data_IF_575285954679
#
_entry.id   IF_575285954679
#
_cell.length_a   1.000
_cell.length_b   1.000
_cell.length_c   1.000
_cell.angle_alpha   90.00
_cell.angle_beta   90.00
_cell.angle_gamma   90.00
#
_symmetry.space_group_name_H-M   'P 1'
#
loop_
_entity.id
_entity.type
_entity.pdbx_description
1 polymer ?
#
# COMPACT_ATOMS: atom_id res chain seq x y z
N UNK A 1 52.45 -39.41 10.69
CA UNK A 1 51.32 -39.24 10.24
C UNK A 1 51.30 -37.87 9.95
N UNK A 2 50.75 -37.35 8.59
CA UNK A 2 50.94 -35.71 8.84
C UNK A 2 49.50 -35.26 9.46
N UNK A 3 49.05 -34.72 9.87
CA UNK A 3 47.89 -34.21 10.02
C UNK A 3 47.17 -33.69 8.97
N UNK A 4 46.06 -34.32 8.79
CA UNK A 4 44.79 -34.32 7.15
C UNK A 4 44.34 -32.83 7.28
N UNK A 5 43.95 -32.24 6.43
CA UNK A 5 43.50 -30.88 5.88
C UNK A 5 42.52 -30.87 6.30
N UNK A 6 42.50 -29.65 7.12
CA UNK A 6 41.27 -28.50 7.37
C UNK A 6 40.08 -28.59 6.85
N UNK A 7 39.05 -29.00 6.96
CA UNK A 7 37.86 -28.16 6.01
C UNK A 7 37.28 -27.11 6.19
N UNK A 8 37.55 -26.09 5.41
CA UNK A 8 37.32 -24.60 4.86
C UNK A 8 36.06 -24.44 5.72
N UNK A 9 36.35 -23.28 6.64
CA UNK A 9 35.51 -22.66 7.53
C UNK A 9 34.26 -22.60 6.94
N UNK A 10 33.11 -23.20 7.25
CA UNK A 10 31.79 -22.66 7.58
C UNK A 10 31.51 -21.07 7.86
N UNK A 11 31.29 -19.80 6.97
CA UNK A 11 30.87 -19.06 7.48
C UNK A 11 29.54 -18.71 7.84
N UNK A 12 30.00 -18.46 9.27
CA UNK A 12 28.94 -19.02 10.44
C UNK A 12 27.94 -17.61 10.85
N UNK A 13 27.77 -16.41 9.48
CA UNK A 13 27.53 -15.40 10.24
C UNK A 13 25.98 -14.94 8.97
N UNK A 14 25.99 -15.90 8.12
CA UNK A 14 24.46 -15.53 7.72
C UNK A 14 23.27 -16.84 8.28
N UNK A 15 23.85 -17.31 9.74
CA UNK A 15 22.81 -17.47 10.82
C UNK A 15 22.10 -16.92 11.38
N UNK A 16 20.50 -17.21 10.54
CA UNK A 16 19.26 -16.60 10.51
C UNK A 16 19.44 -14.78 10.18
N UNK A 17 18.92 -14.45 8.84
CA UNK A 17 18.01 -14.26 8.31
C UNK A 17 17.10 -14.35 9.45
N UNK A 18 16.41 -13.82 10.49
CA UNK A 18 15.22 -13.99 11.08
C UNK A 18 14.58 -14.57 10.05
N UNK A 19 13.80 -15.59 10.17
CA UNK A 19 12.27 -15.89 9.48
C UNK A 19 12.03 -15.16 9.84
N UNK A 20 11.32 -14.20 9.36
CA UNK A 20 9.79 -13.37 9.94
C UNK A 20 8.53 -14.30 9.91
N UNK A 21 9.09 -15.16 9.33
CA UNK A 21 7.87 -16.14 9.42
C UNK A 21 8.67 -17.57 10.27
N UNK A 22 8.86 -17.33 11.63
CA UNK A 22 8.75 -18.15 12.92
C UNK A 22 7.31 -18.66 13.07
N UNK A 23 6.62 -19.90 13.30
CA UNK A 23 5.37 -20.74 13.13
C UNK A 23 5.15 -19.37 14.16
N UNK A 24 4.54 -18.28 13.96
CA UNK A 24 3.94 -17.69 15.56
C UNK A 24 3.29 -18.94 16.55
N UNK A 25 4.09 -19.53 17.70
CA UNK A 25 3.18 -19.69 18.94
C UNK A 25 2.37 -18.76 19.18
N UNK A 26 0.95 -19.44 19.30
CA UNK A 26 -0.25 -18.07 18.73
C UNK A 26 -0.26 -16.97 20.19
N UNK A 27 0.47 -16.35 19.97
CA UNK A 27 0.09 -14.86 21.06
C UNK A 27 0.08 -13.66 20.36
N UNK A 28 -1.19 -12.57 20.10
CA UNK A 28 -1.84 -11.63 19.10
C UNK A 28 -1.23 -11.82 17.93
N UNK A 29 -1.20 -12.92 17.09
CA UNK A 29 -1.82 -12.95 15.56
C UNK A 29 -1.82 -14.07 14.90
N UNK A 30 -2.86 -14.76 14.73
CA UNK A 30 -3.09 -15.96 14.08
C UNK A 30 -2.02 -16.30 13.28
N UNK A 31 -2.03 -17.87 12.68
CA UNK A 31 -0.82 -17.84 11.73
C UNK A 31 -1.13 -17.45 10.85
N UNK A 32 0.11 -17.00 9.34
CA UNK A 32 -0.68 -16.52 8.49
C UNK A 32 -0.19 -18.05 7.72
N UNK A 33 -1.97 -18.28 7.16
CA UNK A 33 -2.12 -19.31 6.85
C UNK A 33 -2.01 -18.80 4.93
N UNK A 34 -0.73 -19.87 4.86
CA UNK A 34 -0.05 -19.76 3.25
C UNK A 34 -0.91 -21.14 2.79
N UNK A 35 -1.43 -21.35 1.50
CA UNK A 35 -1.88 -22.76 1.15
C UNK A 35 -0.18 -23.20 0.21
N UNK A 36 0.00 -24.35 0.09
CA UNK A 36 0.78 -24.65 -0.91
C UNK A 36 0.64 -24.46 -1.98
N UNK A 37 2.25 -23.99 -2.73
CA UNK A 37 2.42 -23.55 -3.51
C UNK A 37 2.21 -24.75 -4.83
N UNK A 38 1.40 -24.75 -5.48
CA UNK A 38 0.66 -25.83 -6.63
C UNK A 38 0.78 -25.29 -7.61
N UNK A 39 1.06 -23.39 -8.29
CA UNK A 39 0.73 -23.46 -9.50
C UNK A 39 1.94 -22.42 -9.70
N UNK A 40 2.14 -21.83 -11.12
CA UNK A 40 3.02 -21.17 -11.62
C UNK A 40 3.15 -19.84 -11.07
N UNK A 41 4.27 -19.00 -10.40
CA UNK A 41 4.15 -17.98 -9.94
C UNK A 41 5.23 -16.85 -10.40
N UNK A 42 4.72 -15.81 -10.86
CA UNK A 42 5.70 -14.73 -11.39
C UNK A 42 6.02 -13.70 -9.94
N UNK A 43 7.64 -13.33 -10.37
CA UNK A 43 7.97 -12.52 -9.44
C UNK A 43 8.36 -11.40 -10.12
N UNK A 44 7.81 -10.33 -9.65
CA UNK A 44 8.67 -8.55 -9.85
C UNK A 44 8.90 -7.74 -9.33
N UNK A 45 9.28 -6.43 -9.74
CA UNK A 45 10.32 -6.06 -8.51
C UNK A 45 11.38 -5.68 -8.53
N UNK A 46 11.61 -6.03 -6.72
CA UNK A 46 13.10 -6.13 -6.78
C UNK A 46 13.49 -7.21 -7.17
N UNK A 47 12.56 -8.65 -6.90
CA UNK A 47 12.92 -10.06 -7.31
C UNK A 47 13.47 -10.09 -9.23
N UNK A 48 13.70 -9.02 -9.52
CA UNK A 48 13.57 -8.71 -10.93
C UNK A 48 14.99 -8.64 -11.01
N UNK A 49 15.55 -7.20 -10.30
CA UNK A 49 17.26 -6.94 -10.22
C UNK A 49 17.92 -7.76 -9.44
N UNK A 50 17.49 -8.71 -8.65
CA UNK A 50 18.20 -9.32 -7.48
C UNK A 50 18.37 -10.37 -8.41
N UNK A 51 17.56 -11.08 -9.26
CA UNK A 51 17.72 -12.14 -9.74
C UNK A 51 18.37 -11.90 -11.22
N UNK A 52 18.46 -10.94 -11.98
CA UNK A 52 19.19 -10.44 -12.74
C UNK A 52 20.96 -10.74 -12.31
N UNK A 53 20.76 -9.93 -11.29
CA UNK A 53 22.44 -9.86 -10.10
C UNK A 53 23.16 -10.78 -10.35
N UNK A 54 22.29 -11.60 -10.09
CA UNK A 54 22.33 -13.18 -9.83
C UNK A 54 22.68 -14.02 -11.64
N UNK A 55 22.52 -13.20 -12.64
CA UNK A 55 22.62 -13.64 -14.24
C UNK A 55 21.89 -14.81 -13.65
N UNK A 56 20.47 -14.54 -13.55
CA UNK A 56 19.85 -15.71 -14.13
C UNK A 56 18.92 -14.85 -14.51
N UNK A 57 17.37 -15.97 -15.03
CA UNK A 57 16.46 -15.26 -15.85
C UNK A 57 15.10 -16.42 -16.30
N UNK A 58 14.29 -15.59 -16.84
CA UNK A 58 13.06 -16.60 -17.39
C UNK A 58 12.68 -17.19 -16.24
N UNK A 59 12.79 -18.52 -16.15
CA UNK A 59 12.21 -19.76 -15.13
C UNK A 59 13.77 -19.87 -13.97
N UNK A 60 13.31 -19.70 -12.77
CA UNK A 60 14.01 -19.98 -12.06
C UNK A 60 13.89 -21.11 -10.83
N UNK A 61 14.92 -21.73 -10.44
CA UNK A 61 14.07 -22.28 -9.16
C UNK A 61 14.95 -21.56 -8.40
N UNK A 62 14.77 -22.29 -6.89
CA UNK A 62 15.20 -22.06 -5.70
C UNK A 62 16.72 -22.42 -5.19
N UNK A 63 16.73 -23.44 -5.61
CA UNK A 63 18.12 -24.15 -5.89
C UNK A 63 19.03 -22.92 -6.74
N UNK A 64 19.13 -22.52 -7.85
CA UNK A 64 19.41 -21.86 -8.58
C UNK A 64 19.84 -20.46 -7.76
N UNK A 65 18.68 -19.69 -7.19
CA UNK A 65 19.14 -18.75 -6.31
C UNK A 65 20.01 -19.70 -5.55
N UNK A 66 19.98 -19.74 -4.70
CA UNK A 66 21.08 -20.52 -3.58
C UNK A 66 22.19 -20.47 -4.22
N UNK A 67 22.54 -21.09 -5.25
CA UNK A 67 23.90 -21.42 -5.95
C UNK A 67 24.36 -20.32 -5.92
N UNK A 68 23.27 -19.64 -6.88
CA UNK A 68 24.07 -18.38 -7.59
C UNK A 68 24.39 -17.07 -5.84
N UNK A 69 23.57 -16.76 -5.30
CA UNK A 69 23.94 -16.44 -4.37
C UNK A 69 24.94 -16.55 -3.31
N UNK A 70 25.21 -17.53 -3.01
CA UNK A 70 26.48 -18.68 -2.91
C UNK A 70 27.82 -17.95 -3.66
N UNK A 71 27.59 -18.24 -4.90
CA UNK A 71 28.81 -17.95 -5.46
C UNK A 71 28.40 -15.78 -5.44
N UNK A 72 27.78 -15.48 -5.53
CA UNK A 72 28.17 -14.02 -5.59
C UNK A 72 29.04 -13.49 -4.35
N UNK A 73 28.27 -14.34 -3.22
CA UNK A 73 28.56 -13.93 -1.94
C UNK A 73 30.25 -14.35 -1.98
N UNK A 74 30.96 -15.50 -2.11
CA UNK A 74 32.65 -16.32 -2.37
C UNK A 74 33.12 -14.82 -3.17
N UNK A 75 32.84 -13.93 -3.94
CA UNK A 75 33.46 -13.60 -4.76
C UNK A 75 34.48 -12.38 -4.01
N UNK A 76 35.42 -12.08 -4.24
CA UNK A 76 36.62 -10.75 -4.18
C UNK A 76 35.41 -9.49 -4.27
N UNK A 77 35.17 -8.55 -3.12
CA UNK A 77 34.77 -7.08 -3.97
C UNK A 77 34.98 -6.37 -5.05
N UNK A 78 36.28 -6.70 -4.78
CA UNK A 78 37.34 -6.10 -6.61
C UNK A 78 37.06 -6.98 -7.83
N UNK A 79 36.31 -8.18 -7.80
CA UNK A 79 36.07 -8.98 -8.58
C UNK A 79 34.36 -8.93 -9.10
N UNK A 80 33.61 -8.53 -7.87
CA UNK A 80 32.42 -8.20 -8.08
C UNK A 80 32.22 -6.77 -8.72
N UNK A 81 32.64 -5.74 -7.97
CA UNK A 81 32.87 -4.32 -9.00
C UNK A 81 32.90 -4.58 -10.35
N UNK A 82 34.19 -5.21 -10.48
CA UNK A 82 35.14 -5.06 -12.44
C UNK A 82 33.48 -5.79 -13.19
N UNK A 83 33.09 -6.88 -12.51
CA UNK A 83 32.22 -7.76 -13.39
C UNK A 83 30.84 -7.26 -13.67
N UNK A 84 30.61 -6.17 -12.93
CA UNK A 84 29.18 -5.41 -12.53
C UNK A 84 29.27 -3.94 -12.90
N UNK A 85 30.24 -3.18 -13.77
CA UNK A 85 30.85 -1.84 -13.50
C UNK A 85 29.26 -1.27 -14.28
N UNK A 86 28.29 -1.80 -14.72
CA UNK A 86 26.98 -1.49 -14.82
C UNK A 86 26.01 -0.81 -14.08
N UNK A 87 26.16 -1.65 -12.57
CA UNK A 87 25.56 -1.32 -11.30
C UNK A 87 26.28 -0.43 -10.45
N UNK A 88 25.44 0.81 -9.58
CA UNK A 88 25.53 1.16 -8.82
C UNK A 88 26.54 0.21 -7.56
N UNK A 89 27.17 1.32 -6.83
CA UNK A 89 28.21 0.32 -5.80
C UNK A 89 27.70 -0.17 -4.94
N UNK A 90 26.52 0.96 -4.13
CA UNK A 90 25.98 0.66 -2.86
C UNK A 90 24.66 -0.31 -3.39
N UNK A 91 24.01 -0.27 -4.37
CA UNK A 91 23.35 -1.62 -4.82
C UNK A 91 24.22 -2.71 -4.67
N UNK A 92 25.28 -2.83 -5.32
CA UNK A 92 25.99 -3.94 -5.36
C UNK A 92 26.49 -4.54 -4.15
N UNK A 93 26.34 -3.78 -2.98
CA UNK A 93 27.00 -4.03 -1.70
C UNK A 93 25.70 -4.74 -1.07
N UNK A 94 24.51 -4.66 -1.21
CA UNK A 94 23.16 -5.29 -1.31
C UNK A 94 22.89 -6.29 -2.06
N UNK A 95 23.55 -6.88 -2.76
CA UNK A 95 22.92 -7.75 -3.81
C UNK A 95 23.24 -9.18 -3.27
N UNK A 96 24.47 -9.30 -1.85
CA UNK A 96 25.07 -10.62 -1.57
C UNK A 96 23.26 -11.08 -0.68
N UNK A 97 23.59 -9.68 0.25
CA UNK A 97 22.34 -10.26 1.23
C UNK A 97 21.14 -10.46 0.47
N UNK A 98 20.49 -9.22 -0.57
CA UNK A 98 19.40 -9.73 -1.38
C UNK A 98 19.01 -10.86 -2.26
N UNK A 99 20.53 -12.13 -2.82
CA UNK A 99 20.19 -13.56 -3.20
C UNK A 99 19.71 -14.12 -1.96
N UNK A 100 20.38 -13.87 -0.71
CA UNK A 100 20.31 -15.24 0.54
C UNK A 100 18.86 -14.75 1.00
N UNK A 101 18.34 -13.29 0.79
CA UNK A 101 16.77 -12.73 1.51
C UNK A 101 15.51 -13.49 0.44
N UNK A 102 16.29 -13.11 -0.39
CA UNK A 102 14.91 -13.95 -1.39
C UNK A 102 15.11 -15.56 -1.37
N UNK A 103 15.95 -16.28 -1.20
CA UNK A 103 16.11 -17.48 -0.92
C UNK A 103 15.34 -18.04 -0.06
N UNK A 104 15.46 -17.27 1.37
CA UNK A 104 14.86 -17.38 2.72
C UNK A 104 13.49 -16.95 2.61
N UNK A 105 13.26 -16.03 2.18
CA UNK A 105 11.86 -15.61 1.61
C UNK A 105 10.76 -16.81 1.30
N UNK A 106 11.58 -17.25 -0.51
CA UNK A 106 10.83 -18.16 -1.41
C UNK A 106 10.81 -19.71 -0.44
N UNK A 107 12.24 -20.31 -0.07
CA UNK A 107 12.32 -21.61 0.42
C UNK A 107 11.61 -21.69 1.76
N UNK A 108 11.86 -20.74 2.99
CA UNK A 108 11.55 -20.82 4.22
C UNK A 108 9.85 -20.06 4.92
N UNK A 109 9.81 -18.87 4.03
CA UNK A 109 9.08 -18.02 4.17
C UNK A 109 7.41 -18.25 3.68
N UNK A 110 7.71 -18.64 2.30
CA UNK A 110 6.42 -18.93 1.65
C UNK A 110 6.10 -20.92 1.25
N UNK A 111 7.09 -21.26 1.49
CA UNK A 111 7.63 -22.68 2.03
C UNK A 111 7.55 -23.10 0.51
N UNK A 112 7.74 -22.32 -0.60
CA UNK A 112 7.80 -23.37 -2.23
C UNK A 112 8.95 -23.95 -2.08
N UNK A 113 8.38 -25.54 -3.33
CA UNK A 113 9.62 -26.24 -2.75
C UNK A 113 10.61 -25.72 -3.98
N UNK A 114 11.75 -26.93 -3.84
CA UNK A 114 12.73 -26.57 -4.47
C UNK A 114 13.34 -26.72 -5.93
N UNK A 115 12.08 -27.50 -6.51
CA UNK A 115 11.56 -27.94 -8.11
C UNK A 115 10.72 -27.10 -8.65
N UNK A 116 10.21 -26.59 -7.87
CA UNK A 116 8.67 -24.95 -8.42
C UNK A 116 9.62 -24.27 -9.51
N UNK A 117 9.04 -24.36 -10.28
CA UNK A 117 9.79 -23.00 -11.47
C UNK A 117 8.75 -21.44 -11.05
N UNK A 118 9.85 -20.77 -10.86
CA UNK A 118 9.52 -19.50 -10.26
C UNK A 118 10.22 -18.48 -12.06
N UNK A 119 8.46 -17.79 -12.84
CA UNK A 119 9.11 -17.11 -13.84
C UNK A 119 9.47 -15.91 -13.20
N UNK A 120 10.34 -15.04 -13.58
CA UNK A 120 10.77 -13.56 -13.01
C UNK A 120 11.01 -13.13 -14.52
N UNK A 121 11.14 -11.41 -14.13
CA UNK A 121 11.34 -10.42 -15.20
C UNK A 121 10.36 -9.63 -15.42
N UNK A 122 10.73 -9.33 -17.16
CA UNK A 122 9.63 -9.00 -17.66
C UNK A 122 9.09 -9.55 -18.59
N UNK A 123 7.84 -9.17 -18.87
CA UNK A 123 7.43 -9.95 -19.54
C UNK A 123 7.18 -9.57 -21.15
N UNK A 124 6.55 -10.08 -22.42
CA UNK A 124 7.12 -9.07 -23.53
C UNK A 124 5.03 -8.79 -23.95
N UNK A 125 4.75 -8.08 -24.12
CA UNK A 125 3.10 -7.32 -24.53
C UNK A 125 3.70 -6.75 -25.69
N UNK A 126 3.27 -6.85 -27.05
CA UNK A 126 3.37 -6.70 -28.17
C UNK A 126 4.92 -5.88 -28.68
N UNK A 127 5.25 -7.62 -28.40
CA UNK A 127 7.02 -7.26 -28.74
C UNK A 127 8.07 -6.67 -28.28
N UNK A 128 7.55 -5.76 -26.96
CA UNK A 128 7.84 -4.43 -25.81
C UNK A 128 7.84 -4.93 -24.37
N UNK A 129 8.89 -4.87 -23.51
CA UNK A 129 9.31 -5.74 -22.51
C UNK A 129 8.43 -4.69 -21.48
N UNK A 130 7.56 -5.32 -20.70
CA UNK A 130 6.79 -4.39 -19.96
C UNK A 130 6.90 -4.98 -18.40
N UNK A 131 7.08 -3.76 -17.40
CA UNK A 131 7.31 -4.61 -15.66
C UNK A 131 5.80 -4.54 -15.09
N UNK A 132 5.36 -5.68 -15.29
CA UNK A 132 4.37 -5.97 -14.19
C UNK A 132 4.27 -5.50 -13.01
N UNK A 133 3.13 -4.30 -12.49
CA UNK A 133 3.31 -4.06 -11.08
C UNK A 133 1.84 -4.00 -10.66
N UNK A 134 1.39 -4.09 -9.38
CA UNK A 134 0.20 -3.99 -8.80
C UNK A 134 -0.85 -2.39 -8.99
N UNK A 135 0.19 -1.53 -9.83
CA UNK A 135 -0.16 -0.54 -10.07
C UNK A 135 -1.66 -0.41 -11.69
N UNK A 136 -1.08 -1.86 -12.25
CA UNK A 136 -1.74 -1.92 -13.87
C UNK A 136 -2.63 -2.59 -13.20
N UNK A 137 -2.96 -3.23 -12.55
CA UNK A 137 -3.92 -3.85 -11.66
C UNK A 137 -4.78 -3.06 -11.35
N UNK A 138 -4.37 -1.74 -10.42
CA UNK A 138 -5.38 -1.20 -10.11
C UNK A 138 -6.18 -0.41 -11.31
N UNK A 139 -5.75 0.51 -12.08
CA UNK A 139 -6.05 1.19 -13.29
C UNK A 139 -6.88 0.26 -13.88
N UNK A 140 -6.43 -1.28 -14.33
CA UNK A 140 -7.36 -1.93 -14.81
C UNK A 140 -8.72 -2.10 -13.97
N UNK A 141 -8.57 -2.42 -12.64
CA UNK A 141 -9.60 -2.56 -11.96
C UNK A 141 -11.13 -1.23 -11.93
N UNK A 142 -10.00 0.06 -11.76
CA UNK A 142 -10.93 1.16 -11.96
C UNK A 142 -11.72 1.48 -13.24
N UNK A 143 -11.20 0.81 -14.75
CA UNK A 143 -11.56 0.94 -16.25
C UNK A 143 -12.87 0.33 -15.76
N UNK A 144 -12.49 -1.03 -15.37
CA UNK A 144 -13.67 -2.23 -15.28
C UNK A 144 -14.50 -2.19 -14.80
N UNK A 145 -14.25 -1.63 -13.85
CA UNK A 145 -15.24 -1.41 -12.73
C UNK A 145 -15.51 0.25 -11.79
N UNK A 146 -16.32 1.14 -12.73
CA UNK A 146 -16.20 2.13 -12.33
C UNK A 146 -16.96 1.82 -11.02
N UNK A 147 -16.29 2.70 -10.08
CA UNK A 147 -17.40 2.62 -8.75
C UNK A 147 -18.68 3.29 -9.31
N UNK A 148 -20.01 3.57 -8.25
CA UNK A 148 -20.98 3.69 -8.40
C UNK A 148 -20.77 5.64 -8.13
N UNK A 149 -21.53 6.71 -8.77
CA UNK A 149 -21.48 7.67 -8.61
C UNK A 149 -21.62 7.93 -7.04
N UNK A 150 -20.76 8.90 -6.52
CA UNK A 150 -20.90 9.09 -4.89
C UNK A 150 -22.10 9.91 -4.74
N UNK A 151 -22.32 9.53 -3.58
CA UNK A 151 -23.87 10.19 -3.23
C UNK A 151 -23.85 11.25 -3.66
N UNK A 152 -25.31 12.18 -3.49
CA UNK A 152 -25.15 13.46 -4.29
C UNK A 152 -24.57 14.37 -2.97
N UNK A 153 -23.87 15.27 -3.12
CA UNK A 153 -22.91 16.01 -1.77
C UNK A 153 -24.30 16.37 -1.11
N UNK A 154 -24.40 16.72 -0.16
CA UNK A 154 -25.45 17.53 1.03
C UNK A 154 -25.51 18.89 0.49
N UNK A 155 -24.18 19.67 -0.26
CA UNK A 155 -24.63 20.93 -0.69
C UNK A 155 -25.81 21.61 -1.01
N UNK A 156 -26.33 20.95 -1.89
CA UNK A 156 -27.45 21.46 -2.01
C UNK A 156 -28.63 21.92 -0.90
N UNK A 157 -28.73 21.21 -0.13
CA UNK A 157 -29.85 20.47 0.89
C UNK A 157 -28.93 21.53 2.16
N UNK A 158 -27.68 22.13 2.35
CA UNK A 158 -26.95 22.63 3.45
C UNK A 158 -27.22 24.00 2.74
N UNK A 159 -27.06 24.58 1.71
CA UNK A 159 -27.69 25.71 1.01
C UNK A 159 -29.01 26.08 1.02
N UNK A 160 -29.76 25.49 0.98
CA UNK A 160 -31.50 25.34 1.13
C UNK A 160 -31.63 25.89 1.88
N UNK A 161 -31.41 24.79 3.06
CA UNK A 161 -31.36 25.45 5.07
C UNK A 161 -30.74 26.68 5.63
N UNK A 162 -29.92 26.82 4.55
CA UNK A 162 -29.12 28.26 4.90
C UNK A 162 -29.91 29.63 4.41
N UNK A 163 -30.33 29.27 3.00
CA UNK A 163 -31.35 30.27 2.20
C UNK A 163 -32.67 30.33 3.61
N UNK A 164 -33.24 29.78 3.59
CA UNK A 164 -34.64 29.61 4.76
C UNK A 164 -34.18 30.07 6.13
N UNK A 165 -33.65 29.93 6.40
CA UNK A 165 -33.07 30.01 8.03
C UNK A 165 -32.82 32.17 8.02
N UNK A 166 -31.95 31.95 7.01
CA UNK A 166 -31.63 33.47 7.09
C UNK A 166 -33.13 34.78 6.45
N UNK A 167 -33.83 33.80 5.46
CA UNK A 167 -34.90 35.16 5.12
C UNK A 167 -35.97 34.60 6.53
N UNK A 168 -35.97 33.82 7.45
CA UNK A 168 -36.29 33.85 9.00
C UNK A 168 -36.10 34.40 9.91
N UNK A 169 -34.70 34.73 10.26
CA UNK A 169 -34.09 35.29 11.11
C UNK A 169 -34.33 36.91 10.48
N UNK A 170 -34.12 37.35 9.31
CA UNK A 170 -34.45 38.43 8.62
C UNK A 170 -36.03 38.86 8.95
N UNK A 171 -37.19 38.34 8.75
CA UNK A 171 -38.64 38.54 8.91
C UNK A 171 -38.73 38.61 10.23
N UNK A 172 -38.22 38.07 11.18
CA UNK A 172 -38.35 38.03 12.72
C UNK A 172 -38.11 39.17 13.21
N UNK A 173 -36.69 39.87 12.70
CA UNK A 173 -35.84 40.85 12.66
C UNK A 173 -36.63 42.00 12.53
N UNK A 174 -37.57 42.09 11.29
CA UNK A 174 -38.41 42.96 10.88
C UNK A 174 -39.05 43.49 11.59
N UNK A 175 -39.84 42.51 11.92
CA UNK A 175 -41.07 42.18 12.79
C UNK A 175 -40.83 42.68 13.97
N UNK A 176 -39.70 42.12 14.55
CA UNK A 176 -39.74 42.83 16.32
C UNK A 176 -39.26 44.58 16.13
N UNK A 177 -38.42 44.64 14.76
CA UNK A 177 -38.42 46.17 14.78
C UNK A 177 -39.87 47.00 14.62
N UNK A 178 -40.18 46.62 13.63
CA UNK A 178 -41.81 47.12 13.68
C UNK A 178 -42.58 47.57 14.65
N UNK A 179 -42.62 46.33 15.64
CA UNK A 179 -42.82 46.30 17.29
C UNK A 179 -42.23 47.20 18.13
N UNK A 180 -40.78 47.36 17.62
CA UNK A 180 -40.33 48.15 18.46
C UNK A 180 -40.50 49.95 18.02
N UNK A 181 -40.70 50.20 16.63
CA UNK A 181 -40.73 51.36 16.05
C UNK A 181 -42.28 51.62 16.60
N UNK A 182 -43.47 50.99 16.30
CA UNK A 182 -44.71 51.49 16.66
C UNK A 182 -45.00 51.22 18.17
N UNK A 183 -44.92 51.80 18.93
CA UNK A 183 -44.62 52.13 20.57
C UNK A 183 -46.34 52.87 20.78
N UNK A 184 -46.61 53.52 19.52
CA UNK A 184 -47.46 55.12 20.07
C UNK A 184 -49.08 54.59 19.31
N UNK A 185 -48.98 53.40 18.62
CA UNK A 185 -50.23 53.19 17.68
C UNK A 185 -50.98 52.52 18.35
N UNK A 186 -50.34 50.94 18.95
CA UNK A 186 -51.14 50.37 19.57
C UNK A 186 -51.65 50.77 21.04
N UNK A 187 -50.99 51.46 21.79
CA UNK A 187 -51.58 51.83 23.04
C UNK A 187 -52.72 53.11 22.86
N UNK A 188 -53.07 54.13 21.77
CA UNK A 188 -53.95 54.56 21.05
C UNK A 188 -54.95 53.80 21.07
N UNK A 189 -55.14 52.91 19.97
CA UNK A 189 -56.21 51.80 20.07
C UNK A 189 -56.67 50.86 21.18
N UNK A 190 -55.80 50.69 22.07
CA UNK A 190 -56.82 50.07 23.08
C UNK A 190 -56.97 51.12 23.89
N UNK A 191 -56.83 52.07 24.08
CA UNK A 191 -57.04 53.40 24.84
C UNK A 191 -58.93 53.78 24.47
N UNK A 192 -58.60 53.92 23.03
CA UNK A 192 -59.99 54.47 22.52
C UNK A 192 -60.98 52.61 22.61
N UNK A 193 -60.52 51.88 22.81
CA UNK A 193 -61.47 50.35 22.28
C UNK A 193 -61.63 50.40 24.07
N UNK A 194 -60.85 51.00 24.96
CA UNK A 194 -61.09 50.70 26.26
C UNK A 194 -61.69 51.90 26.74
N UNK A 195 -61.92 53.18 26.40
CA UNK A 195 -63.12 54.13 26.51
C UNK A 195 -63.93 54.10 26.07
N UNK A 196 -64.25 53.32 24.41
CA UNK A 196 -65.48 52.84 23.92
C UNK A 196 -66.72 52.03 24.71
N UNK A 197 -65.91 50.69 25.52
CA UNK A 197 -65.93 49.72 26.18
C UNK A 197 -67.11 50.66 27.34
N UNK A 198 -66.49 51.59 28.03
CA UNK A 198 -66.63 52.15 29.45
C UNK A 198 -68.39 52.92 29.22
N UNK A 199 -68.13 53.42 27.38
CA UNK A 199 -69.61 54.55 27.35
C UNK A 199 -70.66 53.42 27.37
N UNK A 200 -70.47 52.69 27.11
CA UNK A 200 -71.72 51.53 26.43
C UNK A 200 -72.53 50.60 27.69
#
# INVERSE_FOLDING_TARGET
GPPGPAAPGEVGHARAVPTVLKPCDAEAGGPLFVDPVSAAFFATSNYDNVIAMLRLGGEITIDQVAESGRALCGKPWAEVMRENAEWDAEDLATYCFGGAYVYQVLARGYGFPSSVPVAVGKSLYNGQKVKFSWTMGLILYELLYPRPPEAPSSLPLFLGCFVSSTAFLLAALVFAHCRRTTPGSYRRVLRTAAEAAAAA
#
